data_IF_821463734407
#
_entry.id   IF_821463734407
#
_cell.length_a   1.000
_cell.length_b   1.000
_cell.length_c   1.000
_cell.angle_alpha   90.00
_cell.angle_beta   90.00
_cell.angle_gamma   90.00
#
_symmetry.space_group_name_H-M   'P 1'
#
loop_
_entity.id
_entity.type
_entity.pdbx_description
1 polymer ?
#
# COMPACT_ATOMS: atom_id res chain seq x y z
N UNK A 1 3.39 0.20 22.10
CA UNK A 1 4.29 1.04 20.95
C UNK A 1 5.14 0.77 20.20
N UNK A 2 5.76 -0.04 18.87
CA UNK A 2 6.27 -0.35 18.37
C UNK A 2 6.04 0.28 17.04
N UNK A 3 7.09 0.86 15.75
CA UNK A 3 6.61 1.09 14.77
C UNK A 3 6.61 -0.49 13.69
N UNK A 4 5.38 -0.18 12.65
CA UNK A 4 5.06 -1.90 12.02
C UNK A 4 4.96 -1.44 10.46
N UNK A 5 5.65 -1.92 9.73
CA UNK A 5 5.60 -1.93 8.44
C UNK A 5 4.41 -1.89 7.56
N UNK A 6 3.78 -0.94 6.81
CA UNK A 6 2.63 -0.36 6.31
C UNK A 6 2.85 -0.95 4.34
N UNK A 7 4.14 -0.10 3.93
CA UNK A 7 4.35 0.22 2.97
C UNK A 7 5.62 -0.37 2.44
N UNK A 8 6.35 -1.14 1.35
CA UNK A 8 7.35 -1.03 0.93
C UNK A 8 7.56 -0.76 -0.87
N UNK A 9 8.40 0.39 -0.86
CA UNK A 9 8.82 0.86 -2.49
C UNK A 9 10.29 0.27 -2.96
N UNK A 10 10.33 -0.01 -3.81
CA UNK A 10 11.42 0.42 -4.64
C UNK A 10 11.55 0.50 -6.13
N UNK A 11 12.80 0.59 -6.45
CA UNK A 11 13.31 0.96 -8.03
C UNK A 11 14.06 -0.23 -7.89
N UNK A 12 13.75 -1.45 -9.19
CA UNK A 12 14.38 -2.67 -9.16
C UNK A 12 14.99 -2.06 -10.65
N UNK A 13 15.45 -0.70 -10.84
CA UNK A 13 15.72 -0.82 -12.61
C UNK A 13 15.81 -1.66 -13.57
N UNK A 14 16.43 -2.32 -14.28
CA UNK A 14 16.10 -3.33 -15.35
C UNK A 14 16.29 -4.61 -14.97
N UNK A 15 16.48 -5.42 -13.47
CA UNK A 15 16.44 -6.44 -13.10
C UNK A 15 15.22 -7.44 -12.96
N UNK A 16 14.16 -6.58 -12.88
CA UNK A 16 12.71 -7.80 -13.62
C UNK A 16 13.11 -7.89 -14.48
N UNK A 17 13.09 -6.19 -15.09
CA UNK A 17 12.93 -6.90 -17.26
C UNK A 17 13.62 -7.42 -17.68
N UNK A 18 14.82 -7.57 -17.28
CA UNK A 18 15.48 -8.88 -17.97
C UNK A 18 15.33 -10.05 -17.76
N UNK A 19 14.43 -10.19 -16.93
CA UNK A 19 14.28 -11.95 -16.24
C UNK A 19 12.69 -12.00 -17.11
N UNK A 20 12.38 -10.77 -17.37
CA UNK A 20 10.71 -11.03 -18.19
C UNK A 20 10.98 -10.64 -20.02
N UNK A 21 12.13 -10.30 -20.21
CA UNK A 21 12.61 -9.72 -21.48
C UNK A 21 11.66 -8.56 -21.71
N UNK A 22 11.24 -7.64 -21.18
CA UNK A 22 10.47 -6.31 -21.25
C UNK A 22 11.79 -5.44 -21.35
N UNK A 23 11.86 -5.34 -23.24
CA UNK A 23 12.91 -4.62 -23.74
C UNK A 23 11.82 -2.94 -24.16
N UNK A 24 12.97 -2.13 -24.53
CA UNK A 24 12.92 -0.14 -24.77
C UNK A 24 13.74 -0.05 -26.43
N UNK A 25 13.40 0.89 -26.81
CA UNK A 25 14.24 1.64 -28.08
C UNK A 25 13.60 0.48 -29.16
N UNK A 26 14.38 1.13 -30.45
CA UNK A 26 14.25 0.57 -31.58
C UNK A 26 15.86 -0.03 -32.12
N UNK A 27 15.57 -1.52 -32.14
CA UNK A 27 17.19 -1.99 -32.76
C UNK A 27 17.65 -1.31 -34.27
N UNK A 28 18.92 -0.72 -33.55
CA UNK A 28 19.34 0.05 -34.80
C UNK A 28 20.44 -1.06 -35.81
N UNK A 29 20.56 -1.33 -36.74
CA UNK A 29 21.58 -1.99 -37.64
C UNK A 29 22.79 -1.66 -37.19
N UNK A 30 23.47 -3.01 -36.07
CA UNK A 30 24.53 -2.84 -35.18
C UNK A 30 24.67 -3.45 -34.30
N UNK A 31 23.75 -2.47 -33.42
CA UNK A 31 23.19 -2.85 -31.89
C UNK A 31 23.37 -4.30 -31.17
N UNK A 32 24.14 -4.61 -30.77
CA UNK A 32 25.07 -5.87 -29.91
C UNK A 32 24.37 -6.15 -28.61
N UNK A 33 23.79 -4.88 -27.77
CA UNK A 33 23.15 -4.64 -26.67
C UNK A 33 21.52 -4.51 -26.65
N UNK A 34 21.15 -5.53 -25.78
CA UNK A 34 19.36 -5.32 -25.63
C UNK A 34 18.87 -4.28 -24.36
N UNK A 35 18.17 -3.31 -25.07
CA UNK A 35 18.20 -2.44 -23.66
C UNK A 35 16.50 -2.44 -23.36
N UNK A 36 16.78 -2.52 -21.85
CA UNK A 36 15.62 -3.11 -21.00
C UNK A 36 14.76 -1.72 -20.50
N UNK A 37 13.53 -1.73 -19.68
CA UNK A 37 13.09 -0.68 -19.03
C UNK A 37 13.44 -0.85 -17.27
N UNK A 38 13.24 0.19 -17.05
CA UNK A 38 13.19 0.45 -15.36
C UNK A 38 12.33 -0.07 -14.51
N UNK A 39 11.91 -0.85 -14.26
CA UNK A 39 10.74 -1.46 -13.32
C UNK A 39 10.56 -0.50 -11.31
N UNK A 40 9.89 0.18 -11.19
CA UNK A 40 9.44 0.58 -9.74
C UNK A 40 8.26 -0.12 -9.76
N UNK A 41 8.05 -0.83 -7.81
CA UNK A 41 6.89 -0.85 -7.33
C UNK A 41 6.73 -0.04 -6.27
N UNK A 42 5.55 -0.34 -5.81
CA UNK A 42 5.17 0.67 -4.05
C UNK A 42 3.81 -0.04 -3.66
N UNK A 43 3.87 -0.26 -2.40
CA UNK A 43 2.51 -0.42 -1.82
C UNK A 43 1.50 0.64 -1.41
N UNK A 44 0.69 1.13 -2.27
CA UNK A 44 -0.34 2.07 -1.93
C UNK A 44 -1.12 1.46 -0.72
N UNK A 45 -2.01 0.54 -0.47
CA UNK A 45 -2.23 0.38 0.89
C UNK A 45 -2.57 -1.16 1.17
N UNK A 46 -1.97 -1.71 2.07
CA UNK A 46 -2.02 -2.83 2.20
C UNK A 46 -3.07 -3.06 3.47
N UNK A 47 -4.30 -3.30 3.04
CA UNK A 47 -6.08 -3.00 3.33
C UNK A 47 -5.80 -3.49 5.20
N UNK A 48 -5.38 -4.93 5.38
CA UNK A 48 -5.21 -5.63 7.03
C UNK A 48 -4.44 -4.51 7.46
N UNK A 49 -2.97 -4.20 7.27
CA UNK A 49 -2.72 -3.46 7.91
C UNK A 49 -2.56 -2.24 8.29
N UNK A 50 -3.63 -1.20 7.46
CA UNK A 50 -3.82 -0.12 6.95
C UNK A 50 -4.88 -0.24 8.32
N UNK A 51 -5.72 -1.00 7.97
CA UNK A 51 -6.83 -1.24 9.18
C UNK A 51 -6.75 -1.71 10.42
N UNK A 52 -5.36 -2.40 11.02
CA UNK A 52 -4.79 -2.44 12.39
C UNK A 52 -4.17 -0.86 12.64
N UNK A 53 -3.47 -0.49 12.02
CA UNK A 53 -3.31 0.87 12.21
C UNK A 53 -4.41 2.00 12.74
N UNK A 54 -5.43 2.06 11.72
CA UNK A 54 -6.37 2.70 12.29
C UNK A 54 -7.23 2.50 13.40
N UNK A 55 -7.74 1.52 13.43
CA UNK A 55 -8.05 0.76 15.03
C UNK A 55 -6.91 1.46 16.43
N UNK A 56 -6.14 1.54 16.20
CA UNK A 56 -5.15 1.81 17.06
C UNK A 56 -4.98 3.35 17.06
N UNK A 57 -4.82 3.63 16.06
CA UNK A 57 -4.89 5.35 16.09
C UNK A 57 -6.32 5.86 16.22
N UNK A 58 -7.51 5.86 16.46
CA UNK A 58 -8.69 6.18 15.80
C UNK A 58 -9.54 5.50 17.25
N UNK A 59 -9.13 4.90 17.80
CA UNK A 59 -9.86 4.05 18.76
C UNK A 59 -10.59 5.42 20.12
N UNK A 60 -11.20 5.02 20.92
CA UNK A 60 -11.85 6.09 21.71
C UNK A 60 -12.09 5.30 22.71
N UNK A 61 -13.12 5.55 24.47
CA UNK A 61 -13.40 4.96 24.99
C UNK A 61 -15.02 3.63 24.41
N UNK A 62 -15.31 4.44 23.72
CA UNK A 62 -16.42 3.58 23.16
C UNK A 62 -16.95 3.38 21.75
N UNK A 63 -15.71 3.45 21.30
CA UNK A 63 -15.53 2.86 19.69
C UNK A 63 -14.36 3.76 18.87
N UNK A 64 -14.46 4.14 17.28
CA UNK A 64 -13.39 4.15 16.81
C UNK A 64 -14.15 5.35 15.84
N UNK A 65 -13.47 6.48 16.08
CA UNK A 65 -13.57 7.45 15.09
C UNK A 65 -12.99 7.28 13.44
N UNK A 66 -14.08 7.66 12.36
CA UNK A 66 -14.03 7.38 10.93
C UNK A 66 -12.98 7.83 10.33
N UNK A 67 -11.68 8.34 9.89
CA UNK A 67 -11.19 9.32 9.29
C UNK A 67 -11.50 9.89 8.13
N UNK A 68 -11.76 11.44 8.64
CA UNK A 68 -12.89 11.96 7.73
C UNK A 68 -12.45 11.80 5.78
N UNK A 69 -11.50 11.64 5.37
CA UNK A 69 -10.97 11.29 3.78
C UNK A 69 -12.24 10.00 3.84
N UNK A 70 -12.12 8.65 4.46
CA UNK A 70 -13.16 7.60 4.28
C UNK A 70 -14.67 7.38 4.61
N UNK A 71 -14.89 8.53 5.13
CA UNK A 71 -16.76 9.26 5.62
C UNK A 71 -17.09 8.71 4.56
N UNK A 72 -17.03 9.43 3.25
CA UNK A 72 -17.61 9.13 1.82
C UNK A 72 -17.75 7.71 1.35
N UNK A 73 -16.66 7.04 1.57
CA UNK A 73 -16.71 5.58 1.54
C UNK A 73 -17.71 4.87 2.37
N UNK A 74 -18.13 5.14 3.35
CA UNK A 74 -18.46 4.72 4.67
C UNK A 74 -20.45 4.80 4.72
N UNK A 75 -20.30 5.73 3.20
CA UNK A 75 -21.60 6.23 2.99
C UNK A 75 -22.21 7.39 4.93
N UNK A 76 -21.54 8.28 5.01
CA UNK A 76 -21.25 8.80 5.69
C UNK A 76 -21.29 8.59 7.31
N UNK A 77 -21.47 7.43 7.36
CA UNK A 77 -20.43 7.19 8.96
C UNK A 77 -19.16 7.87 9.81
N UNK A 78 -19.57 8.33 10.60
CA UNK A 78 -18.25 8.72 11.26
C UNK A 78 -17.82 8.27 12.42
N UNK A 79 -18.69 7.34 12.89
CA UNK A 79 -18.09 6.21 14.23
C UNK A 79 -18.46 4.92 14.25
N UNK A 80 -17.76 4.34 14.86
CA UNK A 80 -18.06 2.97 15.06
C UNK A 80 -17.94 2.51 16.21
N UNK A 81 -19.77 2.46 16.73
CA UNK A 81 -19.49 2.09 18.08
C UNK A 81 -18.72 0.64 18.60
N UNK A 82 -18.45 0.15 20.01
CA UNK A 82 -18.05 -1.21 20.21
C UNK A 82 -19.63 -1.84 20.56
N UNK A 83 -19.19 -3.01 19.95
CA UNK A 83 -20.89 -3.73 20.64
C UNK A 83 -20.70 -4.75 21.78
N UNK A 84 -19.37 -4.84 21.47
CA UNK A 84 -19.08 -5.89 23.10
C UNK A 84 -17.54 -5.43 23.87
N UNK A 85 -18.14 -5.38 25.33
CA UNK A 85 -17.45 -4.88 25.98
C UNK A 85 -16.67 -6.44 26.50
N UNK A 86 -15.04 -6.60 26.35
CA UNK A 86 -14.78 -8.02 26.90
C UNK A 86 -14.41 -7.79 28.50
N UNK A 87 -15.54 -8.21 29.55
CA UNK A 87 -14.56 -8.52 30.99
C UNK A 87 -13.46 -8.51 31.21
N UNK A 88 -13.18 -7.39 31.41
CA UNK A 88 -11.47 -7.73 32.01
C UNK A 88 -11.79 -8.52 33.20
#
# INVERSE_FOLDING_TARGET
GEYKELVSCSNCTDYQSRKMEIRCGTKKLGDREKKYVHCLNSTLCATERALCCLLENYQTPTGINIPAPLVPYMGGVEFVPYVRFIKQ
#
